data_IF_574007097753
#
_entry.id   IF_574007097753
#
_cell.length_a   1.000
_cell.length_b   1.000
_cell.length_c   1.000
_cell.angle_alpha   90.00
_cell.angle_beta   90.00
_cell.angle_gamma   90.00
#
_symmetry.space_group_name_H-M   'P 1'
#
loop_
_entity.id
_entity.type
_entity.pdbx_description
1 polymer ?
#
# COMPACT_ATOMS: atom_id res chain seq x y z
N UNK A 1 -12.88 -20.37 12.79
CA UNK A 1 -13.15 -20.47 11.20
C UNK A 1 -13.52 -19.26 10.40
N UNK A 2 -12.61 -18.53 10.46
CA UNK A 2 -12.68 -16.76 10.33
C UNK A 2 -12.27 -16.76 8.85
N UNK A 3 -11.46 -17.53 8.19
CA UNK A 3 -11.07 -16.95 6.81
C UNK A 3 -11.99 -16.65 5.64
N UNK A 4 -11.77 -15.41 5.67
CA UNK A 4 -12.35 -14.94 4.67
C UNK A 4 -13.71 -13.86 5.36
N UNK A 5 -13.73 -13.95 6.43
CA UNK A 5 -14.85 -13.44 7.29
C UNK A 5 -14.91 -11.78 7.25
N UNK A 6 -13.72 -10.73 6.45
CA UNK A 6 -13.75 -9.51 6.26
C UNK A 6 -14.66 -8.99 4.76
N UNK A 7 -14.04 -10.10 3.64
CA UNK A 7 -15.17 -9.76 2.65
C UNK A 7 -16.41 -10.40 2.30
N UNK A 8 -17.04 -11.13 3.42
CA UNK A 8 -18.08 -11.83 3.65
C UNK A 8 -19.21 -10.47 4.44
N UNK A 9 -18.77 -10.29 5.43
CA UNK A 9 -19.03 -8.27 5.82
C UNK A 9 -19.29 -8.04 4.84
N UNK A 10 -18.55 -7.46 4.27
CA UNK A 10 -18.44 -6.72 2.95
C UNK A 10 -19.82 -6.43 1.75
N UNK A 11 -20.03 -7.66 1.50
CA UNK A 11 -21.25 -8.54 1.01
C UNK A 11 -22.73 -8.15 1.16
N UNK A 12 -22.43 -8.84 2.41
CA UNK A 12 -23.58 -8.87 3.70
C UNK A 12 -23.99 -7.07 4.00
N UNK A 13 -22.87 -6.52 4.14
CA UNK A 13 -23.19 -4.76 4.09
C UNK A 13 -24.03 -4.27 2.96
N UNK A 14 -23.24 -4.27 1.99
CA UNK A 14 -23.62 -3.76 0.80
C UNK A 14 -24.83 -4.31 0.41
N UNK A 15 -25.17 -5.63 0.74
CA UNK A 15 -26.82 -6.11 0.43
C UNK A 15 -27.62 -5.33 1.22
N UNK A 16 -27.28 -5.38 2.80
CA UNK A 16 -28.38 -4.36 3.72
C UNK A 16 -28.42 -3.00 3.46
N UNK A 17 -27.41 -2.40 2.95
CA UNK A 17 -27.17 -0.57 2.48
C UNK A 17 -28.36 -0.60 0.98
N UNK A 18 -28.21 -1.45 0.30
CA UNK A 18 -28.36 -1.44 -1.13
C UNK A 18 -29.71 -1.52 -1.40
N UNK A 19 -30.42 -2.66 -0.71
CA UNK A 19 -31.20 -4.27 -0.73
C UNK A 19 -30.70 -4.52 -2.07
N UNK A 20 -30.09 -4.41 -2.83
CA UNK A 20 -29.87 -5.44 -3.80
C UNK A 20 -29.60 -6.47 -3.71
N UNK A 21 -30.05 -7.46 -4.39
CA UNK A 21 -30.66 -8.79 -4.41
C UNK A 21 -29.29 -9.92 -5.31
N UNK A 22 -29.42 -9.47 -6.49
CA UNK A 22 -28.28 -9.56 -7.28
C UNK A 22 -27.02 -8.37 -7.83
N UNK A 23 -25.95 -8.60 -7.51
CA UNK A 23 -24.67 -7.25 -7.75
C UNK A 23 -23.50 -7.72 -7.97
N UNK A 24 -22.43 -7.47 -9.23
CA UNK A 24 -20.91 -7.03 -8.79
C UNK A 24 -21.00 -6.30 -7.10
N UNK A 25 -20.13 -7.09 -6.71
CA UNK A 25 -19.60 -6.09 -5.17
C UNK A 25 -18.37 -5.98 -5.04
N UNK A 26 -17.52 -4.51 -4.86
CA UNK A 26 -16.15 -4.32 -5.10
C UNK A 26 -15.73 -3.51 -3.49
N UNK A 27 -15.03 -4.73 -3.07
CA UNK A 27 -14.86 -3.47 -1.81
C UNK A 27 -13.09 -3.29 -1.98
N UNK A 28 -12.90 -1.73 -1.90
CA UNK A 28 -11.86 -1.17 -2.26
C UNK A 28 -11.37 -0.73 -1.22
N UNK A 29 -10.15 -1.77 -0.48
CA UNK A 29 -9.50 -1.19 0.44
C UNK A 29 -8.34 -0.70 0.11
N UNK A 30 -7.42 -0.41 1.26
CA UNK A 30 -6.21 0.54 1.51
C UNK A 30 -4.86 -0.41 0.23
N UNK A 31 -4.89 -1.75 0.67
CA UNK A 31 -4.07 -2.58 0.04
C UNK A 31 -4.42 -3.56 -1.04
N UNK A 32 -5.83 -3.82 -0.96
CA UNK A 32 -6.35 -4.95 -2.00
C UNK A 32 -7.74 -4.32 -2.64
N UNK A 33 -8.32 -4.97 -3.51
CA UNK A 33 -9.61 -4.85 -4.34
C UNK A 33 -10.12 -5.87 -4.27
N UNK A 34 -11.32 -6.42 -3.68
CA UNK A 34 -11.52 -7.88 -3.41
C UNK A 34 -13.10 -7.71 -4.22
N UNK A 35 -13.20 -8.39 -5.16
CA UNK A 35 -14.78 -8.22 -6.11
C UNK A 35 -15.22 -9.86 -6.21
N UNK A 36 -16.34 -9.36 -5.67
CA UNK A 36 -17.23 -11.24 -5.77
C UNK A 36 -18.70 -10.68 -5.96
N UNK A 37 -19.61 -11.85 -6.68
CA UNK A 37 -20.67 -11.63 -6.50
C UNK A 37 -22.28 -12.23 -5.89
N UNK A 38 -22.72 -11.04 -5.65
CA UNK A 38 -24.52 -11.55 -4.71
C UNK A 38 -25.12 -11.86 -5.80
N UNK A 39 -25.94 -13.13 -5.77
CA UNK A 39 -27.00 -13.77 -6.69
C UNK A 39 -28.36 -14.05 -5.25
N UNK A 40 -29.75 -13.68 -5.50
CA UNK A 40 -30.60 -14.20 -4.62
C UNK A 40 -30.47 -13.71 -3.12
N UNK A 41 -29.45 -12.11 -3.00
CA UNK A 41 -29.36 -12.15 -1.80
C UNK A 41 -28.43 -12.85 -1.08
N UNK A 42 -27.79 -13.68 -1.62
CA UNK A 42 -26.77 -14.19 -0.92
C UNK A 42 -25.06 -14.36 -2.16
N UNK A 43 -24.01 -14.20 -1.25
CA UNK A 43 -22.85 -14.07 -1.86
C UNK A 43 -22.46 -15.61 -2.30
N UNK A 44 -22.15 -15.41 -3.83
CA UNK A 44 -22.08 -16.80 -4.35
C UNK A 44 -21.03 -17.76 -3.56
N UNK A 45 -20.75 -18.93 -3.68
CA UNK A 45 -20.10 -19.92 -3.37
C UNK A 45 -19.20 -20.64 -4.14
N UNK A 46 -17.69 -20.59 -4.37
CA UNK A 46 -17.13 -21.55 -4.38
C UNK A 46 -16.84 -22.88 -4.00
N UNK A 47 -17.54 -23.64 -4.73
CA UNK A 47 -16.94 -25.26 -3.83
C UNK A 47 -15.85 -25.90 -3.83
N UNK A 48 -15.23 -25.60 -4.70
CA UNK A 48 -13.52 -25.99 -4.65
C UNK A 48 -12.65 -25.72 -3.56
N UNK A 49 -13.11 -24.07 -2.75
CA UNK A 49 -12.40 -23.63 -1.92
C UNK A 49 -12.14 -22.47 -1.93
N UNK A 50 -11.37 -21.23 -0.91
CA UNK A 50 -10.86 -20.54 -1.32
C UNK A 50 -9.35 -20.83 -1.73
N UNK A 51 -8.40 -19.85 -2.70
CA UNK A 51 -6.99 -19.98 -2.50
C UNK A 51 -6.51 -19.42 -1.75
N UNK A 52 -5.54 -19.35 -0.94
CA UNK A 52 -4.69 -18.42 0.09
C UNK A 52 -3.55 -18.99 -0.56
N UNK A 53 -2.54 -17.92 -1.11
CA UNK A 53 -1.37 -18.08 -1.73
C UNK A 53 -1.31 -19.53 -2.77
N UNK A 54 -0.51 -20.22 -2.55
CA UNK A 54 -0.16 -21.55 -3.29
C UNK A 54 -1.10 -22.84 -2.56
N UNK A 55 -1.95 -22.45 -1.71
CA UNK A 55 -2.66 -23.82 -1.01
C UNK A 55 -4.41 -23.24 -1.38
N UNK A 56 -5.24 -24.63 -1.82
CA UNK A 56 -6.48 -24.29 -1.57
C UNK A 56 -7.02 -24.72 0.09
N UNK A 57 -8.13 -24.05 0.32
CA UNK A 57 -8.88 -24.52 1.41
C UNK A 57 -10.01 -25.72 1.20
N UNK A 58 -10.40 -26.48 1.95
CA UNK A 58 -11.60 -28.10 1.41
C UNK A 58 -12.63 -27.49 2.19
N UNK A 59 -12.61 -25.83 2.45
CA UNK A 59 -14.04 -25.37 3.02
C UNK A 59 -14.57 -24.77 2.09
N UNK A 60 -15.58 -24.63 1.72
CA UNK A 60 -16.41 -23.69 0.82
C UNK A 60 -16.41 -22.31 1.30
N UNK A 61 -16.05 -21.28 0.83
CA UNK A 61 -15.52 -19.84 0.36
C UNK A 61 -16.36 -19.49 -0.60
N UNK A 62 -16.72 -18.21 0.19
CA UNK A 62 -17.26 -17.20 -1.37
C UNK A 62 -16.32 -16.61 -2.59
N UNK A 63 -17.16 -16.99 -3.26
CA UNK A 63 -16.53 -16.66 -4.35
C UNK A 63 -15.90 -15.22 -4.89
N UNK A 64 -14.78 -15.26 -4.68
CA UNK A 64 -14.16 -13.98 -4.72
C UNK A 64 -12.77 -13.52 -5.45
N UNK A 65 -12.61 -12.35 -6.20
CA UNK A 65 -11.57 -12.48 -6.69
C UNK A 65 -10.93 -10.89 -5.98
N UNK A 66 -9.24 -11.18 -5.26
CA UNK A 66 -8.75 -10.38 -4.61
C UNK A 66 -7.25 -10.12 -5.60
N UNK A 67 -7.72 -8.63 -5.84
CA UNK A 67 -6.43 -8.04 -6.67
C UNK A 67 -5.49 -7.14 -5.64
N UNK A 68 -3.99 -7.50 -5.88
CA UNK A 68 -3.65 -6.45 -4.92
C UNK A 68 -3.14 -4.81 -5.92
N UNK A 69 -4.26 -4.38 -5.46
CA UNK A 69 -4.40 -3.14 -5.95
C UNK A 69 -5.84 -2.65 -4.89
N UNK A 70 -5.26 -1.34 -4.41
CA UNK A 70 -5.76 -0.31 -3.30
C UNK A 70 -5.78 1.14 -3.51
N UNK A 71 -6.19 1.73 -2.13
CA UNK A 71 -5.96 3.12 -2.15
C UNK A 71 -3.98 3.79 -1.59
N UNK A 72 -3.38 2.65 -1.22
CA UNK A 72 -2.35 3.03 -0.48
C UNK A 72 -1.56 1.96 -1.47
N UNK A 73 -2.26 1.81 -2.66
CA UNK A 73 -0.38 0.96 -3.87
C UNK A 73 0.27 1.63 -4.23
N UNK A 74 1.24 1.51 -3.91
CA UNK A 74 2.90 2.38 -4.74
C UNK A 74 2.40 2.21 -6.64
N UNK A 75 2.44 3.91 -6.72
CA UNK A 75 2.27 4.23 -7.94
C UNK A 75 3.89 4.42 -8.35
N UNK A 76 3.77 3.40 -10.01
CA UNK A 76 5.15 3.40 -10.55
C UNK A 76 4.80 4.35 -11.90
N UNK A 77 5.74 5.26 -12.24
CA UNK A 77 5.57 5.58 -13.85
C UNK A 77 6.71 5.07 -14.40
N UNK A 78 5.86 4.14 -15.87
CA UNK A 78 7.16 3.97 -16.88
C UNK A 78 7.60 5.36 -18.03
N UNK A 79 7.98 5.29 -18.31
CA UNK A 79 8.44 6.45 -19.50
C UNK A 79 9.22 5.86 -20.21
N UNK A 80 9.43 4.37 -20.75
CA UNK A 80 10.06 4.12 -21.66
C UNK A 80 9.79 4.13 -23.05
N UNK A 81 10.25 4.82 -23.79
CA UNK A 81 10.24 5.26 -25.54
C UNK A 81 8.77 5.98 -25.35
N UNK A 82 8.11 5.55 -26.61
CA UNK A 82 6.49 6.22 -26.89
C UNK A 82 5.79 5.87 -26.07
N UNK A 83 5.74 4.71 -24.86
CA UNK A 83 4.50 4.45 -23.97
C UNK A 83 5.17 5.75 -22.65
N UNK A 84 3.88 6.29 -22.37
CA UNK A 84 3.88 6.36 -20.82
C UNK A 84 3.01 5.54 -20.23
N UNK A 85 3.33 4.73 -19.58
CA UNK A 85 2.45 4.52 -18.01
C UNK A 85 2.15 4.30 -17.15
N UNK A 86 0.75 4.24 -16.28
CA UNK A 86 0.84 4.01 -14.95
C UNK A 86 0.78 2.38 -14.27
N UNK A 87 1.34 1.81 -13.33
CA UNK A 87 0.78 0.24 -12.92
C UNK A 87 1.26 0.49 -11.31
N UNK A 88 0.33 -0.44 -10.82
CA UNK A 88 0.21 -0.05 -9.77
C UNK A 88 0.03 -1.27 -9.00
N UNK A 89 1.02 -0.94 -7.19
CA UNK A 89 1.34 -2.32 -6.22
C UNK A 89 2.32 -3.16 -7.00
N UNK A 90 2.30 -4.12 -5.92
CA UNK A 90 1.67 -4.72 -5.05
C UNK A 90 2.10 -3.95 -3.82
N UNK A 91 3.07 -3.24 -3.67
CA UNK A 91 3.58 -3.10 -2.09
C UNK A 91 2.50 -2.22 -1.99
N UNK A 92 2.54 -1.85 -0.45
CA UNK A 92 1.54 -0.48 0.09
C UNK A 92 2.74 0.46 0.79
N UNK A 93 2.03 2.02 0.51
CA UNK A 93 2.63 2.89 0.98
C UNK A 93 1.61 3.49 1.44
N UNK A 94 2.29 4.43 2.36
CA UNK A 94 1.89 5.19 3.26
C UNK A 94 1.28 6.13 2.07
N UNK A 95 0.36 6.96 2.15
CA UNK A 95 0.57 8.58 0.94
C UNK A 95 0.62 9.41 1.59
N UNK A 96 1.69 10.13 0.83
CA UNK A 96 2.10 11.26 1.11
C UNK A 96 1.40 12.22 1.75
N UNK A 97 0.01 12.54 1.25
CA UNK A 97 -0.66 13.30 2.36
C UNK A 97 -0.90 13.04 3.84
N UNK A 98 -0.89 12.17 4.03
CA UNK A 98 -0.97 11.12 5.20
C UNK A 98 0.76 11.69 6.27
N UNK A 99 1.50 11.21 5.36
CA UNK A 99 3.06 11.70 6.10
C UNK A 99 2.84 13.28 6.16
N UNK A 100 2.85 14.05 5.35
CA UNK A 100 2.80 15.61 5.30
C UNK A 100 1.86 15.46 6.28
N UNK A 101 0.63 15.67 7.03
CA UNK A 101 -0.01 15.96 8.56
C UNK A 101 1.31 15.91 9.36
N UNK A 102 1.92 14.92 9.89
CA UNK A 102 3.25 14.49 10.63
C UNK A 102 4.42 15.77 10.08
N UNK A 103 4.54 15.87 9.22
CA UNK A 103 5.99 16.64 8.60
C UNK A 103 5.45 17.61 7.48
N UNK A 104 4.31 18.46 7.51
CA UNK A 104 4.49 19.35 6.41
C UNK A 104 5.16 20.06 5.80
N UNK A 105 6.36 20.78 6.46
CA UNK A 105 7.22 21.59 5.70
C UNK A 105 8.08 20.46 5.21
N UNK A 106 8.94 19.63 5.89
CA UNK A 106 9.90 18.22 5.10
C UNK A 106 9.00 18.16 3.62
N UNK A 107 7.87 17.83 4.09
CA UNK A 107 7.26 17.31 2.51
C UNK A 107 7.34 17.61 1.32
N UNK A 108 6.99 19.45 1.83
CA UNK A 108 6.69 20.34 0.82
C UNK A 108 7.78 20.64 0.44
N UNK A 109 8.72 21.03 1.37
CA UNK A 109 10.19 21.76 0.68
C UNK A 109 11.27 20.58 0.11
N UNK A 110 10.70 19.43 0.20
CA UNK A 110 11.29 18.39 -0.70
C UNK A 110 10.79 18.00 -1.94
N UNK A 111 9.40 17.92 -2.06
CA UNK A 111 8.79 18.34 -3.22
C UNK A 111 8.87 19.25 -4.21
N UNK A 112 9.10 20.39 -3.27
CA UNK A 112 10.14 21.66 -4.10
C UNK A 112 10.88 21.86 -4.90
N UNK A 113 11.91 21.12 -3.77
CA UNK A 113 13.15 21.10 -4.77
C UNK A 113 13.21 19.63 -5.64
N UNK A 114 12.59 18.92 -5.64
CA UNK A 114 12.14 18.15 -6.75
C UNK A 114 11.70 18.60 -8.07
N UNK A 115 10.72 19.38 -7.80
CA UNK A 115 10.08 19.70 -8.90
C UNK A 115 10.73 20.78 -10.07
N UNK A 116 11.64 21.62 -8.76
CA UNK A 116 12.72 22.45 -9.85
C UNK A 116 14.00 21.45 -10.18
N UNK A 117 14.21 20.27 -9.93
CA UNK A 117 15.40 19.59 -10.99
C UNK A 117 14.57 19.10 -12.48
N UNK A 118 15.54 18.99 -13.35
CA UNK A 118 15.25 18.85 -14.53
C UNK A 118 15.55 17.76 -14.85
N UNK A 119 16.23 17.07 -14.08
CA UNK A 119 16.15 15.06 -14.37
C UNK A 119 15.42 14.58 -13.08
N UNK A 120 14.38 13.80 -12.86
CA UNK A 120 13.45 12.99 -11.78
C UNK A 120 14.77 11.73 -11.60
N UNK A 121 14.82 11.73 -10.05
CA UNK A 121 15.80 10.87 -9.43
C UNK A 121 14.90 9.69 -9.23
N UNK A 122 15.27 8.37 -8.68
CA UNK A 122 15.09 7.13 -8.32
C UNK A 122 13.74 7.53 -7.00
N UNK A 123 14.27 8.37 -6.29
CA UNK A 123 13.53 8.45 -4.81
C UNK A 123 12.91 9.44 -5.02
N UNK A 124 12.47 10.50 -5.83
CA UNK A 124 11.75 10.92 -6.19
C UNK A 124 10.45 11.11 -5.27
N UNK A 125 9.43 11.93 -4.78
CA UNK A 125 8.18 11.54 -4.50
C UNK A 125 7.95 11.03 -3.19
N UNK A 126 8.92 10.30 -2.52
CA UNK A 126 9.34 8.69 -1.78
C UNK A 126 9.66 9.45 -0.38
N UNK A 127 9.78 8.94 0.80
CA UNK A 127 9.48 9.14 1.88
C UNK A 127 9.89 8.23 2.64
N UNK A 128 10.30 8.36 4.51
CA UNK A 128 11.13 7.32 4.89
C UNK A 128 10.61 8.32 6.52
N UNK A 129 9.91 6.98 7.44
CA UNK A 129 10.05 7.50 8.60
C UNK A 129 10.17 6.52 9.79
N UNK A 130 10.64 6.26 10.42
CA UNK A 130 10.64 5.07 12.20
C UNK A 130 9.41 4.73 12.61
N UNK A 131 8.88 3.64 12.50
CA UNK A 131 7.99 3.28 13.72
C UNK A 131 8.25 3.19 14.85
N UNK A 132 7.53 4.40 15.90
CA UNK A 132 7.74 4.07 17.38
C UNK A 132 7.15 3.47 18.13
N UNK A 133 8.08 2.44 18.63
CA UNK A 133 7.81 1.68 20.01
C UNK A 133 8.11 0.46 19.38
N UNK A 134 8.55 0.19 18.59
CA UNK A 134 9.11 -1.32 18.12
C UNK A 134 10.62 -1.35 18.17
N UNK A 135 10.87 -2.92 18.83
CA UNK A 135 12.07 -3.18 18.90
C UNK A 135 13.12 -3.50 18.34
N UNK A 136 14.24 -2.92 18.13
CA UNK A 136 15.44 -2.78 17.65
C UNK A 136 16.63 -3.92 18.07
N UNK A 137 15.76 -4.66 18.78
CA UNK A 137 16.78 -6.32 19.39
C UNK A 137 16.91 -7.00 18.19
N UNK A 138 18.17 -7.51 17.89
CA UNK A 138 18.58 -8.54 17.02
C UNK A 138 18.72 -7.96 15.42
N UNK A 139 18.95 -6.61 15.26
CA UNK A 139 19.56 -6.26 13.92
C UNK A 139 20.48 -6.19 13.47
N UNK A 140 20.74 -6.72 12.58
CA UNK A 140 22.81 -6.30 11.91
C UNK A 140 23.01 -4.57 12.25
N UNK A 141 24.22 -5.41 12.58
CA UNK A 141 24.99 -3.77 12.59
C UNK A 141 24.60 -2.79 11.13
N UNK A 142 24.36 -2.72 10.32
CA UNK A 142 23.74 -1.59 9.08
C UNK A 142 22.19 -2.04 9.15
N UNK A 143 21.56 -2.56 9.71
CA UNK A 143 20.34 -2.00 9.72
C UNK A 143 20.15 -1.34 10.70
N UNK A 144 20.71 -1.74 11.92
CA UNK A 144 20.76 -0.54 13.09
C UNK A 144 21.40 1.05 13.15
N UNK A 145 22.34 0.68 11.95
CA UNK A 145 22.72 2.24 12.08
C UNK A 145 21.95 3.20 10.50
N UNK A 146 21.00 2.06 9.57
CA UNK A 146 19.84 3.37 8.84
C UNK A 146 18.92 3.28 9.94
N UNK A 147 18.57 2.88 10.84
CA UNK A 147 17.38 2.85 11.56
C UNK A 147 17.78 4.12 12.58
N UNK A 148 19.34 3.60 13.14
CA UNK A 148 19.37 5.29 13.82
C UNK A 148 19.96 6.36 13.09
N UNK A 149 20.20 6.06 11.52
CA UNK A 149 20.28 7.52 10.58
C UNK A 149 18.60 8.19 10.33
N UNK A 150 17.71 6.94 10.16
CA UNK A 150 16.37 7.81 10.44
C UNK A 150 16.12 8.14 11.10
N UNK A 151 15.99 7.66 12.59
CA UNK A 151 15.69 8.56 13.87
C UNK A 151 14.16 8.33 14.01
N UNK A 152 13.73 9.18 14.64
CA UNK A 152 12.17 9.61 14.73
C UNK A 152 11.50 10.97 13.66
N UNK A 153 12.63 11.09 13.05
CA UNK A 153 11.98 12.13 12.11
C UNK A 153 11.71 11.82 10.40
N UNK A 154 10.79 12.31 10.17
CA UNK A 154 10.57 12.24 8.73
C UNK A 154 11.45 12.65 7.67
N UNK A 155 11.86 11.58 6.55
CA UNK A 155 13.05 11.88 5.80
C UNK A 155 12.62 11.99 4.28
N UNK A 156 12.94 13.22 3.20
CA UNK A 156 12.75 11.52 1.57
C UNK A 156 13.94 10.65 1.78
N UNK A 157 13.22 9.64 1.04
CA UNK A 157 14.48 8.67 1.39
C UNK A 157 15.48 8.83 0.23
N UNK A 158 15.75 9.67 -0.48
CA UNK A 158 17.19 9.57 -1.17
C UNK A 158 17.95 10.28 -0.31
N UNK A 159 17.49 11.02 0.77
CA UNK A 159 18.85 11.92 1.33
C UNK A 159 19.65 10.64 2.36
N UNK A 160 18.49 9.57 3.19
CA UNK A 160 18.79 8.97 3.78
C UNK A 160 19.62 7.49 2.99
N UNK A 161 19.27 7.51 1.91
CA UNK A 161 19.93 6.16 1.10
C UNK A 161 21.10 6.67 0.68
N UNK A 162 22.05 6.14 1.04
CA UNK A 162 23.91 6.34 0.37
C UNK A 162 24.54 5.56 -0.50
N UNK A 163 23.88 4.09 -0.41
CA UNK A 163 24.65 2.73 -1.36
C UNK A 163 23.03 2.32 -1.28
N UNK A 164 23.70 1.02 -2.62
CA UNK A 164 22.87 -0.15 -2.49
C UNK A 164 22.64 -1.09 -1.71
N UNK A 165 23.80 -1.23 -0.84
CA UNK A 165 23.46 -1.88 0.77
C UNK A 165 22.75 -1.33 1.45
N UNK A 166 22.71 -0.04 1.49
CA UNK A 166 21.22 0.93 2.48
C UNK A 166 19.91 0.39 1.93
N UNK A 167 19.59 0.40 0.74
CA UNK A 167 18.78 -0.33 -0.15
C UNK A 167 18.37 -1.85 0.92
N UNK A 168 18.82 -3.13 0.57
CA UNK A 168 18.57 -4.19 1.56
C UNK A 168 18.23 -3.95 3.18
N UNK A 169 19.51 -2.76 3.60
CA UNK A 169 18.59 -3.01 5.33
C UNK A 169 17.33 -2.42 4.83
N UNK A 170 17.30 -1.29 4.27
CA UNK A 170 16.19 -0.72 4.34
C UNK A 170 14.88 -1.67 4.00
N UNK A 171 15.13 -2.78 3.20
CA UNK A 171 14.47 -3.60 2.76
C UNK A 171 13.84 -4.45 4.30
N UNK A 172 14.90 -5.06 5.09
CA UNK A 172 14.40 -5.54 5.92
C UNK A 172 14.29 -5.11 6.93
N UNK A 173 14.63 -3.64 7.58
CA UNK A 173 13.52 -2.61 8.40
C UNK A 173 12.33 -2.46 8.15
N UNK A 174 11.96 -2.40 6.98
CA UNK A 174 10.57 -2.75 6.42
C UNK A 174 9.51 -3.91 6.69
N UNK A 175 10.45 -4.71 6.47
CA UNK A 175 9.65 -6.22 6.33
C UNK A 175 9.53 -6.74 7.84
N UNK A 176 10.22 -5.74 8.78
CA UNK A 176 10.32 -6.54 10.16
C UNK A 176 9.30 -5.12 10.67
N UNK A 177 8.58 -4.17 10.12
CA UNK A 177 7.51 -3.22 10.53
C UNK A 177 8.34 -2.18 11.21
N UNK A 178 10.07 -1.84 11.17
CA UNK A 178 10.76 -0.97 11.87
C UNK A 178 10.51 0.28 11.40
N UNK A 179 9.95 0.32 9.83
CA UNK A 179 10.09 1.35 9.26
C UNK A 179 9.19 1.89 8.10
N UNK A 180 8.51 2.54 8.00
CA UNK A 180 7.24 2.58 6.87
C UNK A 180 8.23 4.02 5.99
N UNK A 181 7.95 3.48 4.52
CA UNK A 181 7.60 4.12 3.13
C UNK A 181 6.39 4.77 3.07
N UNK A 182 6.62 6.26 2.46
CA UNK A 182 5.40 6.23 1.78
C UNK A 182 5.76 7.13 0.81
N UNK A 183 4.94 7.42 -0.22
CA UNK A 183 4.64 7.63 -1.38
C UNK A 183 3.61 7.95 -2.64
N UNK A 184 3.69 8.53 -3.28
CA UNK A 184 2.50 8.56 -4.57
C UNK A 184 1.41 7.54 -4.60
N UNK A 185 0.50 7.44 -4.00
CA UNK A 185 -0.54 7.20 -3.91
C UNK A 185 -1.82 7.09 -4.99
N UNK A 186 -2.84 6.33 -4.90
CA UNK A 186 -4.39 6.56 -5.62
C UNK A 186 -4.98 7.52 -4.59
N UNK A 187 -4.68 7.50 -3.24
CA UNK A 187 -5.70 8.06 -2.13
C UNK A 187 -5.33 9.70 -2.21
N UNK A 188 -3.74 9.82 -2.46
CA UNK A 188 -3.16 11.09 -3.37
C UNK A 188 -3.63 12.09 -4.31
N UNK A 189 -3.94 10.97 -5.12
CA UNK A 189 -4.60 11.59 -6.50
C UNK A 189 -6.14 11.69 -6.08
N UNK A 190 -6.94 11.31 -5.13
CA UNK A 190 -7.58 11.34 -5.29
C UNK A 190 -8.45 12.30 -4.03
N UNK A 191 -7.23 12.94 -3.07
CA UNK A 191 -7.30 14.05 -2.56
C UNK A 191 -7.19 15.12 -3.60
N UNK A 192 -5.99 15.15 -4.53
CA UNK A 192 -5.96 16.37 -5.58
C UNK A 192 -7.15 16.73 -6.68
N UNK A 193 -7.61 15.39 -7.03
CA UNK A 193 -8.49 14.96 -7.48
C UNK A 193 -10.66 16.21 -6.72
N UNK A 194 -10.51 16.31 -5.58
CA UNK A 194 -11.29 16.70 -5.22
C UNK A 194 -12.08 15.71 -4.67
N UNK A 195 -11.70 14.28 -4.55
CA UNK A 195 -12.90 13.24 -4.26
C UNK A 195 -13.08 12.67 -2.97
N UNK A 196 -11.95 13.92 -2.42
CA UNK A 196 -11.99 13.11 -0.70
C UNK A 196 -11.72 14.80 -0.02
#
# INVERSE_FOLDING_TARGET
>A
ETILSGPAASLVGARWLTGAETALVSDIGGTTTDVALLRDGRPAIDPAGAQVGPYRTMAEAVAMRTHGLGGDSEVHFTSQGLTAGVTLGPKRLLPISLIAVAAPEVVHNALDAQLRRSVVAEHDGRFVRAVEGQGAEGLAPRDRALLERIGGDVWPLGDVLRNRVDQSALARLVARGLVQLAGVTPTDASHVAGHR
#
